data_IF_465898069276
#
_entry.id   IF_465898069276
#
_cell.length_a   1.000
_cell.length_b   1.000
_cell.length_c   1.000
_cell.angle_alpha   90.00
_cell.angle_beta   90.00
_cell.angle_gamma   90.00
#
_symmetry.space_group_name_H-M   'P 1'
#
loop_
_entity.id
_entity.type
_entity.pdbx_description
1 polymer ?
#
# COMPACT_ATOMS: atom_id res chain seq x y z
N UNK A 1 49.23 19.81 22.45
CA UNK A 1 48.61 19.65 21.40
C UNK A 1 47.72 18.16 22.14
N UNK A 2 46.64 17.86 21.79
CA UNK A 2 45.82 18.14 21.08
C UNK A 2 44.46 18.75 21.87
N UNK A 3 43.33 19.17 21.30
CA UNK A 3 41.95 19.40 21.92
C UNK A 3 41.03 18.07 21.54
N UNK A 4 40.29 18.08 22.57
CA UNK A 4 39.43 17.54 22.02
C UNK A 4 38.63 17.81 21.29
N UNK A 5 38.37 17.45 19.77
CA UNK A 5 37.57 17.84 19.27
C UNK A 5 35.96 17.65 19.57
N UNK A 6 35.41 17.76 20.33
CA UNK A 6 33.93 17.32 20.82
C UNK A 6 33.43 17.14 19.43
N UNK A 7 33.27 16.79 18.51
CA UNK A 7 32.34 16.89 17.12
C UNK A 7 30.71 17.18 17.50
N UNK A 8 30.59 18.50 17.65
CA UNK A 8 29.32 19.27 17.71
C UNK A 8 28.55 18.53 16.76
N UNK A 9 27.63 18.01 17.48
CA UNK A 9 26.58 17.51 16.71
C UNK A 9 25.67 18.40 16.22
N UNK A 10 26.07 18.67 14.22
CA UNK A 10 25.35 19.30 13.64
C UNK A 10 23.94 19.29 13.50
N UNK A 11 23.51 19.94 14.04
CA UNK A 11 21.97 19.75 14.35
C UNK A 11 21.01 20.17 12.89
N UNK A 12 21.10 18.98 12.07
CA UNK A 12 20.72 19.63 10.77
C UNK A 12 19.16 20.39 10.68
N UNK A 13 19.50 21.51 9.79
CA UNK A 13 18.56 22.35 9.18
C UNK A 13 17.11 22.04 9.57
N UNK A 14 16.11 22.52 10.79
CA UNK A 14 14.88 22.35 10.33
C UNK A 14 14.41 21.87 9.20
N UNK A 15 14.39 22.77 8.15
CA UNK A 15 14.14 22.82 7.07
C UNK A 15 13.75 21.18 5.69
N UNK A 16 15.57 20.21 5.97
CA UNK A 16 15.85 19.31 5.84
C UNK A 16 15.02 18.34 6.53
N UNK A 17 14.62 18.21 7.88
CA UNK A 17 13.48 17.07 8.70
C UNK A 17 12.63 16.79 8.03
N UNK A 18 11.94 18.59 7.86
CA UNK A 18 10.22 18.39 7.53
C UNK A 18 10.16 17.94 6.08
N UNK A 19 11.25 18.41 5.18
CA UNK A 19 11.32 17.42 3.48
C UNK A 19 11.50 15.96 3.53
N UNK A 20 12.15 15.29 4.56
CA UNK A 20 12.15 14.36 5.01
C UNK A 20 11.36 13.41 5.48
N UNK A 21 10.40 14.18 6.57
CA UNK A 21 9.30 13.53 7.06
C UNK A 21 7.82 13.40 6.18
N UNK A 22 7.96 14.41 5.30
CA UNK A 22 7.31 14.59 3.89
C UNK A 22 7.36 13.50 2.86
N UNK A 23 8.52 13.44 2.35
CA UNK A 23 9.14 12.13 1.70
C UNK A 23 8.56 11.05 2.19
N UNK A 24 9.09 10.31 3.74
CA UNK A 24 8.76 9.49 4.47
C UNK A 24 6.90 8.89 4.56
N UNK A 25 6.51 10.06 4.20
CA UNK A 25 4.84 9.81 4.14
C UNK A 25 4.38 10.15 2.32
N UNK A 26 5.09 10.19 1.56
CA UNK A 26 5.02 10.16 0.16
C UNK A 26 3.65 9.52 -0.49
N UNK A 27 3.34 8.25 0.00
CA UNK A 27 2.29 7.11 -0.30
C UNK A 27 1.01 8.05 0.38
N UNK A 28 1.14 8.22 1.49
CA UNK A 28 -0.30 9.48 2.05
C UNK A 28 -0.24 10.53 1.67
N UNK A 29 0.50 11.09 0.84
CA UNK A 29 0.19 12.26 0.30
C UNK A 29 -0.58 12.16 -1.22
N UNK A 30 0.08 11.27 -1.79
CA UNK A 30 -0.59 11.11 -2.89
C UNK A 30 -1.34 10.29 -3.12
N UNK A 31 -1.91 9.49 -1.63
CA UNK A 31 -3.67 8.94 -1.69
C UNK A 31 -4.26 10.29 -1.40
N UNK A 32 -3.91 11.37 -0.62
CA UNK A 32 -4.49 12.55 -0.29
C UNK A 32 -4.79 13.25 -1.76
N UNK A 33 -3.65 13.65 -1.87
CA UNK A 33 -4.43 13.91 -3.62
C UNK A 33 -5.33 13.71 -4.32
N UNK A 34 -5.11 12.25 -4.85
CA UNK A 34 -6.26 11.81 -5.37
C UNK A 34 -7.54 11.51 -4.89
N UNK A 35 -6.95 11.68 -3.71
CA UNK A 35 -8.82 11.43 -3.18
C UNK A 35 -9.64 12.46 -3.10
N UNK A 36 -8.68 13.45 -2.83
CA UNK A 36 -9.39 15.27 -2.78
C UNK A 36 -9.55 15.35 -4.52
N UNK A 37 -8.48 14.77 -5.43
CA UNK A 37 -8.95 15.03 -6.82
C UNK A 37 -10.20 14.74 -7.25
N UNK A 38 -10.47 13.54 -6.86
CA UNK A 38 -11.98 12.79 -7.39
C UNK A 38 -13.31 13.23 -6.65
N UNK A 39 -12.64 13.61 -4.81
CA UNK A 39 -13.84 14.81 -4.12
C UNK A 39 -13.95 15.94 -4.80
N UNK A 40 -13.61 16.48 -6.01
CA UNK A 40 -13.38 17.96 -6.49
C UNK A 40 -14.63 17.48 -7.85
N UNK A 41 -13.59 16.30 -8.48
CA UNK A 41 -14.25 16.39 -9.73
C UNK A 41 -15.24 15.17 -10.08
N UNK A 42 -15.43 14.62 -9.29
CA UNK A 42 -16.99 13.80 -9.11
C UNK A 42 -18.03 13.68 -7.66
N UNK A 43 -18.97 14.59 -8.63
CA UNK A 43 -20.22 14.80 -7.40
C UNK A 43 -20.63 14.08 -6.34
N UNK A 44 -20.42 12.54 -6.65
CA UNK A 44 -20.90 11.55 -5.98
C UNK A 44 -19.91 10.94 -5.01
N UNK A 45 -18.26 11.63 -5.47
CA UNK A 45 -17.40 10.17 -4.58
C UNK A 45 -17.59 10.31 -3.46
N UNK A 46 -17.52 11.33 -2.64
CA UNK A 46 -18.12 11.16 -0.80
C UNK A 46 -19.33 11.28 -0.62
N UNK A 47 -20.44 10.88 -1.70
CA UNK A 47 -21.87 10.29 -1.04
C UNK A 47 -22.03 9.17 -0.26
N UNK A 48 -22.52 8.70 0.54
CA UNK A 48 -23.01 7.67 1.44
C UNK A 48 -22.72 6.69 0.98
N UNK A 49 -23.39 6.23 -0.07
CA UNK A 49 -23.43 5.29 -1.01
C UNK A 49 -21.87 4.81 -1.48
N UNK A 50 -21.28 5.80 -2.30
CA UNK A 50 -20.19 5.44 -2.71
C UNK A 50 -18.81 4.96 -1.58
N UNK A 51 -19.05 5.84 -0.51
CA UNK A 51 -18.27 5.18 1.00
C UNK A 51 -19.08 3.56 1.48
N UNK A 52 -19.85 3.83 1.04
CA UNK A 52 -20.53 2.36 1.84
C UNK A 52 -20.23 1.61 0.54
N UNK A 53 -20.16 1.26 -0.39
CA UNK A 53 -19.53 0.50 -1.46
C UNK A 53 -18.02 -0.16 -1.19
N UNK A 54 -17.48 1.40 -1.16
CA UNK A 54 -15.80 0.90 -1.37
C UNK A 54 -15.41 0.37 -0.30
N UNK A 55 -16.47 0.42 1.45
CA UNK A 55 -16.08 -0.20 2.28
C UNK A 55 -16.70 -1.68 2.19
N UNK A 56 -17.27 -1.99 1.50
CA UNK A 56 -18.25 -3.14 1.40
C UNK A 56 -17.37 -4.08 0.25
N UNK A 57 -16.48 -3.36 -0.76
CA UNK A 57 -15.87 -3.96 -1.97
C UNK A 57 -14.56 -4.26 -1.05
N UNK A 58 -13.79 -3.60 -0.09
CA UNK A 58 -12.83 -3.53 1.09
C UNK A 58 -12.89 -4.55 1.97
N UNK A 59 -13.97 -4.57 2.58
CA UNK A 59 -13.99 -5.78 3.68
C UNK A 59 -13.91 -7.25 3.03
N UNK A 60 -13.99 -7.19 1.96
CA UNK A 60 -13.63 -8.85 1.37
C UNK A 60 -12.33 -9.28 1.90
N UNK A 61 -11.18 -8.20 0.92
CA UNK A 61 -10.14 -8.26 1.37
C UNK A 61 -9.35 -7.90 2.60
N UNK A 62 -9.88 -7.50 3.58
CA UNK A 62 -9.73 -7.41 4.73
C UNK A 62 -9.75 -8.25 5.75
N UNK A 63 -10.94 -9.21 5.45
CA UNK A 63 -11.53 -10.61 6.08
C UNK A 63 -10.47 -11.62 5.61
N UNK A 64 -10.13 -11.63 4.33
CA UNK A 64 -9.47 -12.71 3.61
C UNK A 64 -7.58 -12.57 3.90
N UNK A 65 -7.05 -11.36 4.09
CA UNK A 65 -6.03 -10.59 4.68
C UNK A 65 -5.97 -11.53 6.34
N UNK A 66 -6.67 -11.07 7.44
CA UNK A 66 -7.04 -11.88 8.55
C UNK A 66 -7.29 -13.34 8.54
N UNK A 67 -7.74 -13.97 7.43
CA UNK A 67 -7.76 -15.56 7.39
C UNK A 67 -6.25 -15.67 7.23
N UNK A 68 -5.84 -15.13 5.98
CA UNK A 68 -4.70 -15.27 5.60
C UNK A 68 -3.52 -15.82 6.35
N UNK A 69 -3.75 -15.00 7.57
CA UNK A 69 -2.61 -14.21 8.76
C UNK A 69 -2.48 -15.51 9.51
N UNK A 70 -3.71 -16.01 9.93
CA UNK A 70 -3.78 -17.33 10.70
C UNK A 70 -3.43 -18.61 9.92
N UNK A 71 -3.79 -18.83 8.47
CA UNK A 71 -3.12 -19.78 8.04
C UNK A 71 -1.96 -19.61 8.04
N UNK A 72 -1.18 -18.64 7.86
CA UNK A 72 0.11 -18.61 7.40
C UNK A 72 1.08 -18.77 8.93
N UNK A 73 0.42 -18.79 9.92
CA UNK A 73 1.32 -18.63 11.18
C UNK A 73 0.69 -20.19 11.78
N UNK A 74 -0.64 -21.12 11.48
CA UNK A 74 -1.01 -21.92 11.73
C UNK A 74 -0.14 -23.22 10.97
N UNK A 75 -0.25 -23.19 9.91
CA UNK A 75 0.32 -23.80 8.69
C UNK A 75 1.34 -24.09 8.40
N UNK A 76 1.69 -22.69 7.59
CA UNK A 76 3.22 -22.16 7.21
C UNK A 76 2.85 -22.47 5.27
N UNK A 77 3.99 -22.68 4.76
CA UNK A 77 4.12 -22.91 3.37
C UNK A 77 3.18 -24.18 3.00
N UNK A 78 3.14 -24.90 3.77
CA UNK A 78 2.67 -26.47 3.64
C UNK A 78 0.92 -26.70 3.22
N UNK A 79 0.65 -26.66 1.97
CA UNK A 79 -1.17 -27.15 1.81
C UNK A 79 -1.28 -28.71 2.97
N UNK A 80 -0.77 -28.99 3.18
CA UNK A 80 -1.29 -30.83 2.89
C UNK A 80 -1.61 -30.58 4.69
N UNK A 81 -0.18 -29.54 5.86
CA UNK A 81 -0.24 -29.52 6.81
C UNK A 81 -1.36 -28.22 7.13
N UNK A 82 -2.49 -28.33 6.50
CA UNK A 82 -3.43 -26.82 6.32
C UNK A 82 -2.53 -25.51 5.94
N UNK A 83 -1.41 -25.42 5.67
CA UNK A 83 -0.50 -23.73 5.00
C UNK A 83 -1.05 -23.38 3.73
N UNK A 84 -0.52 -22.26 3.42
CA UNK A 84 -1.02 -21.58 2.46
C UNK A 84 -0.46 -22.07 0.98
N UNK A 85 -1.32 -22.12 -0.04
CA UNK A 85 -0.38 -22.99 -1.54
C UNK A 85 0.15 -21.75 -1.93
N UNK A 86 0.95 -21.79 -2.63
CA UNK A 86 2.54 -20.73 -2.85
C UNK A 86 1.85 -20.34 -4.08
N UNK A 87 1.00 -21.42 -4.76
CA UNK A 87 0.73 -21.34 -6.51
C UNK A 87 -0.46 -20.17 -6.53
N UNK A 88 -1.10 -19.72 -5.72
CA UNK A 88 -2.11 -18.92 -5.50
C UNK A 88 -1.87 -17.64 -5.63
N UNK A 89 -0.76 -17.01 -4.90
CA UNK A 89 -0.18 -16.07 -4.78
C UNK A 89 0.74 -15.53 -6.22
N UNK A 90 1.53 -16.51 -6.44
CA UNK A 90 2.35 -16.78 -8.19
C UNK A 90 1.47 -16.57 -9.17
N UNK A 91 0.24 -16.95 -8.92
CA UNK A 91 -0.65 -16.80 -10.26
C UNK A 91 -1.33 -15.70 -10.70
N UNK A 92 -1.63 -15.17 -8.73
CA UNK A 92 -2.51 -13.56 -8.55
C UNK A 92 -1.74 -12.80 -9.51
N UNK A 93 0.26 -13.02 -8.94
CA UNK A 93 1.10 -11.83 -9.48
C UNK A 93 1.03 -12.13 -11.31
N UNK A 94 1.11 -13.31 -11.48
CA UNK A 94 0.89 -13.72 -13.50
C UNK A 94 0.10 -13.00 -14.16
N UNK A 95 -1.28 -13.43 -13.29
CA UNK A 95 -2.48 -12.14 -13.81
C UNK A 95 -2.44 -10.84 -13.74
N UNK A 96 -1.69 -10.22 -12.67
CA UNK A 96 -1.75 -9.16 -12.80
C UNK A 96 -0.59 -8.11 -13.54
N UNK A 97 0.71 -9.54 -13.74
CA UNK A 97 1.32 -8.56 -14.40
C UNK A 97 0.64 -8.72 -16.64
N UNK A 98 -0.10 -10.22 -16.66
CA UNK A 98 -0.25 -10.22 -18.23
C UNK A 98 -1.32 -8.69 -18.15
N UNK A 99 -2.39 -8.58 -17.28
CA UNK A 99 -3.28 -7.94 -17.09
C UNK A 99 -2.36 -6.06 -17.08
N UNK A 100 -1.55 -5.99 -16.49
CA UNK A 100 -0.79 -4.42 -16.67
C UNK A 100 -0.18 -4.05 -18.31
N UNK A 101 0.54 -5.44 -19.13
CA UNK A 101 1.02 -5.66 -20.20
C UNK A 101 -0.22 -5.70 -21.63
N UNK A 102 -1.49 -5.96 -21.44
CA UNK A 102 -2.38 -5.68 -21.76
C UNK A 102 -2.83 -4.29 -21.91
N UNK A 103 -3.62 -3.71 -20.91
CA UNK A 103 -3.48 -2.72 -20.71
C UNK A 103 -2.89 -1.48 -21.29
N UNK A 104 -0.81 -2.13 -21.19
CA UNK A 104 -0.05 -1.22 -22.05
C UNK A 104 -0.20 -0.94 -22.92
N UNK A 105 -0.56 -2.30 -23.45
CA UNK A 105 -0.37 -2.60 -25.21
C UNK A 105 -2.13 -1.87 -25.68
N UNK A 106 -2.66 -1.58 -25.03
CA UNK A 106 -4.14 -0.23 -25.75
C UNK A 106 -5.05 -1.37 -25.36
N UNK A 107 -5.20 -2.73 -25.05
CA UNK A 107 -6.21 -3.26 -24.88
C UNK A 107 -6.52 -2.88 -23.52
N UNK A 108 -8.37 -2.33 -24.04
CA UNK A 108 -8.81 -1.86 -23.16
C UNK A 108 -10.15 -3.24 -22.79
N UNK A 109 -9.65 -3.68 -21.69
CA UNK A 109 -10.87 -4.96 -20.57
C UNK A 109 -12.30 -4.20 -20.38
#
# INVERSE_FOLDING_TARGET
MSTLETSVIQVGDPSQRWLVRLAQRGSLLVFLAILLGFAVSAPNFLSIGNISNVFAQSAVLGILALGLTCVVIGGGSNVVSGGLDLSLAANLGLCAAVYSSLNNAGFEA
#
